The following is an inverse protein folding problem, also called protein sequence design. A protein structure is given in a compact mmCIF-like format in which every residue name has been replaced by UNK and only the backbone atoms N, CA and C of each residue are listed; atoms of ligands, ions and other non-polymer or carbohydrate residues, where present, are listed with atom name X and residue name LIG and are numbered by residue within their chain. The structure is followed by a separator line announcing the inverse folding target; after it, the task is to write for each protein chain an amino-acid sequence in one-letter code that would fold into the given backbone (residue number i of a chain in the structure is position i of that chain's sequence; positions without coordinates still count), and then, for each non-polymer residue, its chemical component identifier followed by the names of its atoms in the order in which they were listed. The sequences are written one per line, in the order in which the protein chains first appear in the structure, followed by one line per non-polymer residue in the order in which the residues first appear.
data_IF_268510610206
#
_entry.id   IF_268510610206
#
_cell.length_a   1.000
_cell.length_b   1.000
_cell.length_c   1.000
_cell.angle_alpha   90.00
_cell.angle_beta   90.00
_cell.angle_gamma   90.00
#
_symmetry.space_group_name_H-M   'P 1'
#
loop_
_entity.id
_entity.type
_entity.pdbx_description
1 polymer ?
#
# COMPACT_ATOMS: atom_id res chain seq x y z
N UNK A 1 -2.70 27.68 -44.34
CA UNK A 1 -1.17 26.95 -44.59
C UNK A 1 -1.14 26.30 -43.81
N UNK A 2 -2.16 24.74 -44.70
CA UNK A 2 -2.27 23.43 -43.81
C UNK A 2 -1.36 22.45 -44.45
N UNK A 3 -0.69 21.88 -43.53
CA UNK A 3 0.62 21.46 -43.55
C UNK A 3 0.11 19.40 -44.27
N UNK A 4 0.90 19.24 -45.21
CA UNK A 4 -0.16 17.95 -46.03
C UNK A 4 1.81 16.89 -45.46
N UNK A 5 1.15 15.64 -45.55
CA UNK A 5 1.75 14.51 -45.62
C UNK A 5 1.23 13.67 -44.17
N UNK A 6 -0.32 13.33 -43.76
CA UNK A 6 -0.51 11.95 -42.84
C UNK A 6 -0.44 10.92 -44.27
N UNK A 7 0.98 10.29 -44.30
CA UNK A 7 1.25 9.38 -44.75
C UNK A 7 1.07 7.51 -44.19
N UNK A 8 0.39 7.00 -44.27
CA UNK A 8 -0.20 5.88 -43.49
C UNK A 8 1.12 5.00 -43.26
N UNK A 9 2.21 5.12 -42.61
CA UNK A 9 3.04 3.82 -42.34
C UNK A 9 3.48 4.05 -41.02
N UNK A 10 2.84 3.40 -40.32
CA UNK A 10 2.88 3.14 -38.53
C UNK A 10 4.30 3.33 -38.03
N UNK A 11 5.03 4.49 -37.08
CA UNK A 11 5.98 4.63 -36.68
C UNK A 11 6.12 3.76 -35.11
N UNK A 12 6.88 3.10 -34.91
CA UNK A 12 6.94 2.46 -33.57
C UNK A 12 7.56 3.27 -32.72
N UNK A 13 7.22 3.72 -31.63
CA UNK A 13 7.18 4.33 -30.92
C UNK A 13 7.32 3.92 -29.39
N UNK A 14 8.71 4.59 -28.88
CA UNK A 14 8.82 3.95 -27.07
C UNK A 14 7.85 4.15 -26.14
N UNK A 15 7.34 3.18 -24.44
CA UNK A 15 6.58 4.08 -24.15
C UNK A 15 7.06 3.47 -22.99
N UNK A 16 6.67 3.77 -21.88
CA UNK A 16 6.86 3.37 -20.18
C UNK A 16 5.52 3.40 -19.96
N UNK A 17 5.51 2.20 -18.93
CA UNK A 17 4.32 1.65 -17.91
C UNK A 17 4.71 1.53 -17.00
N UNK A 18 4.02 2.07 -16.07
CA UNK A 18 4.40 1.74 -14.65
C UNK A 18 3.37 1.51 -13.86
N UNK A 19 2.82 0.41 -13.42
CA UNK A 19 1.96 0.18 -12.38
C UNK A 19 2.13 -0.28 -11.38
N UNK A 20 1.37 -0.22 -10.19
CA UNK A 20 1.04 -0.64 -8.85
C UNK A 20 0.13 -1.85 -8.43
N UNK A 21 0.68 -2.52 -8.05
CA UNK A 21 0.02 -3.77 -7.66
C UNK A 21 -0.39 -3.68 -6.36
N UNK A 22 -1.37 -4.14 -5.73
CA UNK A 22 -1.24 -4.34 -3.98
C UNK A 22 -0.92 -5.44 -3.94
N UNK A 23 -0.36 -5.07 -2.81
CA UNK A 23 0.47 -5.95 -1.41
C UNK A 23 -0.18 -7.11 -0.69
N UNK A 24 -0.94 -7.35 -1.55
CA UNK A 24 -2.15 -8.74 -1.45
C UNK A 24 -1.82 -9.74 -1.92
N UNK A 25 -0.86 -9.64 -3.02
CA UNK A 25 -0.86 -10.48 -3.76
C UNK A 25 0.89 -11.25 -3.51
N UNK A 26 0.91 -12.24 -3.89
CA UNK A 26 2.01 -13.28 -3.19
C UNK A 26 2.65 -13.16 -4.59
N UNK A 27 4.46 -13.71 -4.66
CA UNK A 27 5.33 -13.10 -5.78
C UNK A 27 4.90 -14.11 -6.72
N UNK A 28 4.12 -15.58 -6.80
CA UNK A 28 3.44 -16.09 -7.77
C UNK A 28 2.15 -15.89 -8.46
N UNK A 29 1.39 -14.95 -7.36
CA UNK A 29 0.20 -13.96 -8.01
C UNK A 29 0.85 -12.58 -9.49
N UNK A 30 1.92 -12.32 -8.23
CA UNK A 30 2.45 -10.94 -8.94
C UNK A 30 2.60 -11.84 -10.32
N UNK A 31 3.73 -12.51 -10.53
CA UNK A 31 4.63 -13.42 -11.87
C UNK A 31 3.11 -13.81 -12.93
N UNK A 32 1.88 -14.19 -12.26
CA UNK A 32 0.79 -14.46 -13.00
C UNK A 32 0.10 -13.24 -13.48
N UNK A 33 -0.26 -12.08 -13.26
CA UNK A 33 -0.81 -10.81 -13.57
C UNK A 33 0.01 -10.29 -14.39
N UNK A 34 2.00 -10.46 -14.76
CA UNK A 34 2.33 -10.17 -14.92
C UNK A 34 2.31 -10.69 -16.62
N UNK A 35 2.58 -11.67 -16.57
CA UNK A 35 2.14 -12.68 -17.56
C UNK A 35 0.95 -12.25 -18.57
N UNK A 36 -0.31 -11.67 -17.87
CA UNK A 36 -1.30 -11.41 -17.99
C UNK A 36 -1.36 -10.05 -19.08
N UNK A 37 -0.50 -9.61 -18.07
CA UNK A 37 0.14 -7.83 -18.79
C UNK A 37 0.91 -7.60 -19.90
N UNK A 38 1.76 -8.09 -19.51
CA UNK A 38 2.55 -8.97 -21.35
C UNK A 38 2.03 -9.56 -22.49
N UNK A 39 0.61 -10.48 -22.65
CA UNK A 39 0.09 -11.12 -23.36
C UNK A 39 -1.15 -9.96 -23.76
N UNK A 40 -1.23 -9.08 -22.62
CA UNK A 40 -2.24 -7.86 -23.14
C UNK A 40 -1.53 -6.81 -24.21
N UNK A 41 -0.61 -6.34 -23.79
CA UNK A 41 0.68 -5.61 -24.53
C UNK A 41 0.87 -6.30 -26.06
N UNK A 42 1.73 -6.92 -25.92
CA UNK A 42 1.94 -8.19 -27.33
C UNK A 42 0.07 -8.52 -27.77
N UNK A 43 -0.48 -9.11 -27.28
CA UNK A 43 -1.87 -9.47 -27.79
C UNK A 43 -2.85 -8.15 -28.45
N UNK A 44 -3.19 -7.22 -27.86
CA UNK A 44 -3.58 -6.03 -27.71
C UNK A 44 -2.96 -4.42 -28.90
N UNK A 45 -1.34 -4.49 -28.69
CA UNK A 45 -0.78 -3.54 -28.84
C UNK A 45 0.06 -3.84 -29.63
N UNK A 46 0.01 -4.82 -30.57
CA UNK A 46 0.82 -5.65 -30.96
C UNK A 46 2.73 -5.38 -31.12
N UNK A 47 2.93 -5.09 -29.48
CA UNK A 47 3.78 -4.06 -28.89
C UNK A 47 4.65 -4.94 -28.65
N UNK A 48 5.89 -4.66 -29.08
CA UNK A 48 7.40 -5.35 -28.49
C UNK A 48 8.26 -4.93 -26.82
N UNK A 49 7.85 -5.93 -26.02
CA UNK A 49 8.65 -5.50 -24.70
C UNK A 49 10.07 -5.49 -24.64
N UNK A 50 10.54 -4.61 -24.51
CA UNK A 50 12.26 -4.10 -24.59
C UNK A 50 12.74 -4.41 -23.27
N UNK A 51 12.09 -4.10 -22.57
CA UNK A 51 12.90 -4.46 -20.69
C UNK A 51 11.44 -4.23 -19.69
N UNK A 52 11.66 -5.33 -18.47
CA UNK A 52 10.73 -5.33 -17.72
C UNK A 52 11.48 -5.14 -16.41
N UNK A 53 11.27 -4.69 -15.04
CA UNK A 53 11.57 -4.57 -14.32
C UNK A 53 10.57 -4.45 -12.83
N UNK A 54 10.54 -5.67 -11.79
CA UNK A 54 10.01 -5.30 -10.65
C UNK A 54 10.79 -4.36 -9.68
N UNK A 55 10.39 -2.87 -9.42
CA UNK A 55 10.77 -1.96 -8.50
C UNK A 55 10.98 -2.53 -7.11
N UNK A 56 9.69 -3.40 -6.73
CA UNK A 56 9.34 -4.30 -5.47
C UNK A 56 8.28 -3.31 -4.55
N UNK A 57 8.61 -3.58 -3.47
CA UNK A 57 7.18 -3.38 -2.68
C UNK A 57 7.58 -1.79 -1.50
N UNK A 58 7.33 -0.87 -2.19
CA UNK A 58 7.13 1.20 -1.61
C UNK A 58 6.03 1.01 -1.04
N UNK A 59 6.03 1.85 0.15
CA UNK A 59 4.81 2.36 0.63
C UNK A 59 4.37 3.31 0.51
N UNK A 60 3.24 3.69 -0.26
CA UNK A 60 2.56 5.10 -0.61
C UNK A 60 2.26 6.32 0.25
N UNK A 61 2.11 6.88 -0.01
CA UNK A 61 2.33 8.44 0.63
C UNK A 61 0.64 7.97 1.73
N UNK A 62 -0.44 7.71 0.41
CA UNK A 62 -1.88 7.75 1.24
C UNK A 62 -2.12 6.02 0.90
N UNK A 63 -2.83 5.96 1.69
CA UNK A 63 -3.69 3.98 1.12
C UNK A 63 -4.59 4.52 -0.41
N UNK A 64 -4.04 3.33 -1.28
CA UNK A 64 -4.81 3.17 -2.53
C UNK A 64 -5.62 1.98 -2.11
N UNK A 65 -6.75 1.87 -2.95
CA UNK A 65 -7.63 0.75 -2.16
C UNK A 65 -7.21 0.00 -1.48
N UNK A 66 -7.50 0.42 -0.19
CA UNK A 66 -7.24 0.39 1.01
C UNK A 66 -5.68 -0.40 1.85
N UNK A 67 -4.55 0.14 0.66
CA UNK A 67 -3.68 -0.84 0.86
C UNK A 67 -2.40 0.80 1.37
N UNK A 68 -1.66 0.34 2.01
CA UNK A 68 -0.42 1.71 2.14
C UNK A 68 0.90 0.96 1.43
N UNK A 69 0.87 -0.29 0.88
CA UNK A 69 1.90 -0.79 0.38
C UNK A 69 1.68 -1.41 -1.26
N UNK A 70 2.28 -1.19 -1.97
CA UNK A 70 2.27 -1.63 -3.07
C UNK A 70 3.08 -1.83 -3.69
N UNK A 71 3.42 -3.39 -5.02
CA UNK A 71 4.87 -3.40 -5.63
C UNK A 71 4.64 -2.88 -6.85
N UNK A 72 5.77 -2.14 -7.04
CA UNK A 72 6.22 -1.43 -8.28
C UNK A 72 6.22 -1.74 -9.68
N UNK A 73 6.01 -1.77 -10.83
CA UNK A 73 6.51 -2.43 -11.87
C UNK A 73 6.46 -1.74 -13.18
N UNK A 74 8.29 -1.54 -13.55
CA UNK A 74 8.17 -1.01 -14.93
C UNK A 74 8.61 -1.44 -15.80
N UNK A 75 7.50 -1.29 -17.00
CA UNK A 75 7.63 -1.50 -18.38
C UNK A 75 8.23 -0.93 -19.35
N UNK A 76 9.30 -1.33 -20.23
CA UNK A 76 9.65 -0.58 -21.47
C UNK A 76 8.90 -1.63 -22.54
N UNK A 77 7.90 -0.94 -23.44
CA UNK A 77 7.92 -1.60 -24.75
C UNK A 77 7.52 -0.35 -26.10
N UNK A 78 7.24 -1.10 -27.08
CA UNK A 78 7.44 -0.44 -28.32
C UNK A 78 6.08 -0.81 -28.98
N UNK A 79 5.23 0.20 -29.38
CA UNK A 79 3.99 -0.09 -30.32
C UNK A 79 3.43 1.00 -31.46
N UNK A 80 2.72 1.31 -31.83
CA UNK A 80 1.98 1.98 -32.62
C UNK A 80 0.76 2.95 -31.90
N UNK A 81 1.27 4.19 -31.63
CA UNK A 81 0.59 5.20 -31.33
C UNK A 81 -1.10 5.39 -31.34
N UNK A 82 -1.45 4.63 -32.67
CA UNK A 82 -2.36 4.55 -32.78
C UNK A 82 -3.34 3.88 -31.80
N UNK A 83 -2.74 2.89 -31.42
CA UNK A 83 -3.44 1.79 -30.04
C UNK A 83 -2.96 2.06 -28.48
N UNK A 84 -2.38 2.85 -28.15
CA UNK A 84 -2.27 3.41 -27.19
C UNK A 84 -3.83 3.84 -26.17
N UNK A 85 -4.62 4.16 -27.33
CA UNK A 85 -5.98 4.69 -26.58
C UNK A 85 -6.75 2.93 -26.15
N UNK A 86 -6.43 2.22 -26.95
CA UNK A 86 -7.04 0.85 -26.89
C UNK A 86 -6.52 0.07 -25.49
N UNK A 87 -5.41 0.41 -25.26
CA UNK A 87 -4.59 -0.39 -24.23
C UNK A 87 -5.11 0.69 -23.09
N UNK A 88 -5.17 1.63 -23.15
CA UNK A 88 -5.75 2.22 -22.02
C UNK A 88 -6.93 2.06 -21.30
N UNK A 89 -7.20 1.71 -22.42
CA UNK A 89 -8.91 1.33 -21.69
C UNK A 89 -9.00 -0.02 -21.26
N UNK A 90 -8.30 -1.10 -21.68
CA UNK A 90 -7.50 -2.73 -21.12
C UNK A 90 -7.15 -2.40 -19.39
N UNK A 91 -6.55 -1.37 -19.73
CA UNK A 91 -5.47 -1.40 -17.82
C UNK A 91 -6.86 -1.16 -17.28
N UNK A 92 -7.90 -0.06 -17.56
CA UNK A 92 -8.93 0.63 -16.74
C UNK A 92 -9.81 -0.57 -16.35
N UNK A 93 -9.98 -1.50 -17.20
CA UNK A 93 -10.31 -2.88 -16.80
C UNK A 93 -10.26 -3.70 -16.24
N UNK A 94 -8.67 -3.54 -15.81
CA UNK A 94 -7.81 -4.56 -15.22
C UNK A 94 -7.73 -4.29 -13.64
N UNK A 95 -9.03 -5.16 -12.97
CA UNK A 95 -9.35 -4.51 -11.42
C UNK A 95 -7.73 -5.38 -10.11
N UNK A 96 -6.88 -5.79 -11.04
CA UNK A 96 -5.84 -6.19 -10.05
C UNK A 96 -4.99 -5.02 -9.73
N UNK A 97 -4.70 -3.87 -10.60
CA UNK A 97 -3.99 -3.12 -10.84
C UNK A 97 -4.74 -1.35 -9.93
N UNK A 98 -3.66 -1.06 -8.81
CA UNK A 98 -4.55 0.16 -8.23
C UNK A 98 -4.34 1.29 -8.78
N UNK A 99 -3.02 1.45 -9.69
CA UNK A 99 -2.96 2.38 -10.74
C UNK A 99 -1.89 2.15 -12.10
N UNK A 100 -2.07 2.74 -12.65
CA UNK A 100 -1.01 2.70 -13.71
C UNK A 100 -0.70 4.17 -14.59
N UNK A 101 -0.04 4.40 -15.40
CA UNK A 101 0.57 5.60 -15.85
C UNK A 101 1.19 5.46 -16.96
N UNK A 102 0.72 5.34 -18.19
CA UNK A 102 1.79 5.41 -19.73
C UNK A 102 2.25 6.52 -20.31
N UNK A 103 3.11 6.91 -20.40
CA UNK A 103 4.39 7.78 -21.16
C UNK A 103 5.22 7.42 -22.07
N UNK A 104 5.26 8.36 -23.02
CA UNK A 104 6.17 8.06 -24.27
C UNK A 104 7.58 8.36 -23.53
N UNK A 105 8.45 7.39 -23.63
CA UNK A 105 9.49 7.01 -23.33
C UNK A 105 10.72 7.96 -23.91
N UNK A 106 11.37 8.57 -23.12
CA UNK A 106 12.85 9.22 -23.98
C UNK A 106 13.60 8.14 -24.35
N UNK A 107 14.72 8.53 -25.50
CA UNK A 107 15.39 7.46 -25.91
C UNK A 107 16.75 7.31 -25.01
N UNK A 108 16.47 5.72 -24.70
CA UNK A 108 17.55 5.43 -24.00
C UNK A 108 17.17 5.46 -22.64
N UNK A 109 15.87 6.14 -22.35
CA UNK A 109 15.29 5.29 -20.77
C UNK A 109 15.67 3.65 -20.37
N UNK A 110 15.35 2.94 -21.06
CA UNK A 110 15.09 1.67 -20.88
C UNK A 110 16.64 0.69 -20.76
N UNK A 111 17.71 1.61 -20.27
CA UNK A 111 19.12 1.03 -19.93
C UNK A 111 19.37 2.16 -18.78
N UNK A 112 18.15 2.70 -17.94
CA UNK A 112 18.56 2.93 -16.30
C UNK A 112 18.26 2.09 -15.74
N UNK A 113 19.05 2.67 -14.86
CA UNK A 113 19.29 1.95 -13.18
C UNK A 113 18.15 2.54 -12.13
N UNK A 114 17.22 1.71 -11.55
CA UNK A 114 16.28 2.15 -10.13
C UNK A 114 17.13 1.70 -9.02
N UNK A 115 17.47 2.59 -8.58
CA UNK A 115 17.87 2.53 -6.94
C UNK A 115 16.61 3.26 -6.04
N UNK A 116 16.03 2.48 -5.43
CA UNK A 116 14.42 2.87 -4.59
C UNK A 116 15.06 3.00 -3.34
N UNK A 117 15.37 4.45 -3.30
CA UNK A 117 15.66 4.65 -2.03
C UNK A 117 14.57 4.95 -1.38
N UNK A 118 14.01 4.29 0.42
CA UNK A 118 12.60 4.43 1.18
C UNK A 118 12.60 5.80 1.22
N UNK A 119 11.35 6.62 1.06
CA UNK A 119 10.93 7.45 1.06
C UNK A 119 10.95 8.15 2.79
N UNK A 120 12.29 8.50 2.84
CA UNK A 120 12.26 9.38 4.59
C UNK A 120 11.62 10.18 4.47
N UNK A 121 9.94 10.41 5.64
CA UNK A 121 9.26 11.82 5.39
C UNK A 121 10.43 12.40 5.80
N UNK A 122 10.89 13.56 5.88
CA UNK A 122 11.34 14.61 6.16
C UNK A 122 10.45 14.72 7.63
N UNK A 123 10.38 14.13 8.81
CA UNK A 123 9.65 15.19 9.62
C UNK A 123 10.36 15.94 10.32
N UNK A 124 10.18 16.98 10.01
CA UNK A 124 10.71 18.42 10.56
C UNK A 124 10.84 18.34 11.82
N UNK A 125 11.21 18.78 12.30
CA UNK A 125 11.56 18.81 14.27
C UNK A 125 10.54 19.27 14.75
N UNK A 126 10.37 20.60 13.87
CA UNK A 126 9.13 21.55 14.32
C UNK A 126 7.72 21.06 14.23
N UNK A 127 7.09 19.92 13.44
CA UNK A 127 6.17 19.40 13.49
C UNK A 127 5.57 18.72 14.54
N UNK A 128 6.38 17.91 14.73
CA UNK A 128 6.48 17.00 15.85
C UNK A 128 6.41 17.43 17.64
N UNK A 129 7.18 18.59 18.05
CA UNK A 129 7.05 19.69 18.88
C UNK A 129 5.83 19.88 19.22
N UNK A 130 5.20 20.49 17.60
CA UNK A 130 3.92 21.49 17.83
C UNK A 130 2.84 20.58 18.10
N UNK A 131 2.54 19.51 17.67
CA UNK A 131 1.42 18.89 17.97
C UNK A 131 1.35 18.07 19.58
N UNK A 132 2.90 18.07 20.08
CA UNK A 132 3.06 17.45 21.59
C UNK A 132 2.52 18.78 22.28
N UNK A 133 3.15 20.03 22.04
CA UNK A 133 2.91 21.02 22.59
C UNK A 133 1.10 21.84 22.58
N UNK A 134 0.22 20.89 21.71
CA UNK A 134 -0.96 21.40 21.76
C UNK A 134 -2.23 20.52 22.40
N UNK A 135 -0.98 19.63 23.00
CA UNK A 135 -1.91 18.34 23.61
C UNK A 135 -2.04 18.31 24.79
N UNK A 136 -1.25 19.60 25.56
CA UNK A 136 -0.67 19.42 26.90
C UNK A 136 -1.91 20.49 27.54
N UNK A 137 -1.91 21.15 26.98
CA UNK A 137 -2.77 22.71 27.64
C UNK A 137 -4.26 22.16 28.41
N UNK A 138 -3.58 22.74 29.72
CA UNK A 138 -4.90 22.16 30.38
C UNK A 138 -6.22 22.77 30.17
N UNK A 139 -7.51 22.19 30.17
CA UNK A 139 -8.83 22.50 29.99
C UNK A 139 -9.17 23.30 31.20
N UNK A 140 -8.45 24.16 31.77
CA UNK A 140 -8.51 25.06 33.21
C UNK A 140 -10.14 25.76 33.02
N UNK A 141 -11.25 25.54 34.27
CA UNK A 141 -12.34 25.81 34.22
C UNK A 141 -12.61 27.28 34.39
N UNK A 142 -13.94 27.54 33.86
CA UNK A 142 -14.96 28.36 33.93
C UNK A 142 -16.35 27.59 34.37
N UNK A 143 -17.06 28.54 35.00
CA UNK A 143 -18.47 28.06 35.87
C UNK A 143 -19.19 27.18 35.58
N UNK A 144 -19.87 26.57 36.50
CA UNK A 144 -21.37 26.17 36.46
C UNK A 144 -22.41 26.92 36.46
N UNK A 145 -23.58 26.83 35.12
CA UNK A 145 -24.67 27.61 35.81
C UNK A 145 -26.08 26.30 35.59
N UNK A 146 -26.67 26.11 35.89
CA UNK A 146 -27.95 25.26 35.95
C UNK A 146 -28.86 25.38 35.38
N UNK A 147 -28.99 24.38 34.33
CA UNK A 147 -30.78 23.75 34.29
C UNK A 147 -31.13 22.50 34.43
N UNK A 148 -31.14 21.89 35.40
CA UNK A 148 -32.83 21.15 36.28
C UNK A 148 -32.94 20.15 35.43
N UNK A 149 -33.05 19.23 35.87
CA UNK A 149 -34.28 17.91 35.92
C UNK A 149 -34.63 17.09 34.56
N UNK A 150 -35.33 16.16 34.67
CA UNK A 150 -35.69 14.65 35.83
C UNK A 150 -35.33 13.87 34.72
N UNK A 151 -34.67 12.09 35.19
CA UNK A 151 -35.18 11.94 36.61
C UNK A 151 -34.79 10.67 36.71
N UNK A 152 -34.07 10.31 37.70
CA UNK A 152 -34.81 8.59 38.34
C UNK A 152 -34.67 7.30 37.55
N UNK A 153 -34.14 6.03 38.24
CA UNK A 153 -33.31 6.14 39.83
C UNK A 153 -32.53 4.23 39.35
N UNK A 154 -31.42 4.10 40.46
CA UNK A 154 -31.00 3.10 40.51
C UNK A 154 -30.82 1.92 40.12
N UNK A 155 -29.69 0.86 39.60
CA UNK A 155 -29.31 -0.17 40.63
C UNK A 155 -28.05 -0.67 40.01
N UNK A 156 -27.13 -0.62 42.03
CA UNK A 156 -25.88 -1.35 41.51
C UNK A 156 -25.81 -1.99 42.83
N UNK A 157 -25.58 -3.05 43.00
CA UNK A 157 -23.63 -3.77 43.46
C UNK A 157 -23.93 -5.24 43.34
N UNK A 158 -22.24 -5.58 42.67
CA UNK A 158 -21.27 -6.00 42.98
C UNK A 158 -19.93 -6.22 42.73
N UNK A 159 -18.65 -6.01 43.80
CA UNK A 159 -17.70 -6.33 43.43
C UNK A 159 -16.82 -7.50 42.85
N UNK A 160 -16.00 -7.70 41.98
CA UNK A 160 -15.29 -8.64 41.96
C UNK A 160 -13.95 -7.74 42.00
N UNK A 161 -13.07 -8.07 43.26
CA UNK A 161 -11.38 -7.90 43.39
C UNK A 161 -10.51 -8.78 42.82
N UNK A 162 -9.50 -7.84 42.09
CA UNK A 162 -8.73 -8.51 41.00
C UNK A 162 -7.47 -9.47 41.95
N UNK A 163 -7.50 -11.01 41.49
CA UNK A 163 -6.96 -12.03 42.30
C UNK A 163 -5.79 -11.65 42.13
N UNK A 164 -5.31 -11.98 43.16
CA UNK A 164 -3.99 -11.70 44.13
C UNK A 164 -2.70 -12.51 43.31
N UNK A 165 -1.77 -11.38 42.74
CA UNK A 165 -0.69 -12.40 41.81
C UNK A 165 0.27 -13.61 42.66
N UNK A 166 0.10 -13.98 43.91
CA UNK A 166 0.23 -14.53 44.77
C UNK A 166 -0.11 -16.21 44.85
N UNK A 167 -1.53 -16.54 44.16
CA UNK A 167 -2.21 -17.79 43.65
C UNK A 167 -1.60 -18.15 42.79
N UNK A 168 -1.47 -17.37 41.57
CA UNK A 168 -1.19 -17.83 40.44
C UNK A 168 0.23 -18.48 40.58
N UNK A 169 1.35 -17.71 41.56
CA UNK A 169 2.59 -18.72 41.54
C UNK A 169 2.29 -19.81 42.55
N UNK A 170 1.84 -20.25 43.56
CA UNK A 170 1.53 -21.13 44.02
C UNK A 170 1.15 -22.28 43.48
N UNK A 171 0.23 -22.16 42.27
CA UNK A 171 -0.15 -23.16 41.61
C UNK A 171 0.75 -23.53 40.39
N UNK A 172 1.68 -22.50 40.39
CA UNK A 172 3.03 -22.54 39.16
C UNK A 172 3.76 -23.69 40.01
N UNK A 173 4.35 -23.37 41.09
CA UNK A 173 4.84 -24.21 42.20
C UNK A 173 4.74 -25.69 42.22
N UNK A 174 3.31 -25.63 42.27
CA UNK A 174 2.44 -26.90 42.37
C UNK A 174 2.83 -27.84 41.42
N UNK A 175 2.37 -27.53 40.01
CA UNK A 175 2.55 -27.87 38.89
C UNK A 175 3.64 -28.16 38.72
N UNK A 176 4.88 -27.85 39.24
CA UNK A 176 6.35 -27.90 38.94
C UNK A 176 6.89 -28.78 39.61
N UNK A 177 6.01 -29.35 41.30
CA UNK A 177 6.10 -30.52 41.96
C UNK A 177 5.50 -31.63 41.53
N UNK A 178 4.84 -31.67 40.35
CA UNK A 178 3.60 -32.58 40.38
C UNK A 178 4.21 -33.61 38.87
N UNK A 179 5.43 -33.12 38.50
CA UNK A 179 6.02 -33.80 36.86
C UNK A 179 7.53 -33.98 36.99
N UNK A 180 7.78 -34.88 37.52
CA UNK A 180 9.30 -35.62 36.59
C UNK A 180 8.84 -36.24 35.96
N UNK A 181 9.69 -35.08 34.56
CA UNK A 181 9.91 -35.52 33.10
C UNK A 181 11.09 -35.85 33.06
N UNK A 182 12.06 -36.43 33.41
CA UNK A 182 13.32 -37.24 33.30
C UNK A 182 12.52 -38.96 33.10
N UNK A 183 12.06 -39.40 32.00
CA UNK A 183 12.77 -40.49 31.02
C UNK A 183 11.84 -40.71 29.89
N UNK A 184 13.34 -41.13 29.04
CA UNK A 184 12.94 -41.34 28.12
C UNK A 184 12.80 -41.27 26.89
N UNK A 185 13.85 -40.97 26.18
CA UNK A 185 14.14 -41.05 24.17
C UNK A 185 14.28 -40.39 23.65
#
# INVERSE_FOLDING_TARGET
MESPFFKRGGYFMMYELLYILPSRYTDTEVEEIQKKIDALIQGQASGTIVREEILGKIRMAYPIGQTRHGTYVLIYFTTEPSVIPKLDAQFHLTEEILRYTILQAEPGSEKKEYHIEAYIAPLSEEDIVSRSSRSSAPRAAAPIVESVVSNEEAIIPKEETPISMEELNKKLDEILDAGDITENV
#
